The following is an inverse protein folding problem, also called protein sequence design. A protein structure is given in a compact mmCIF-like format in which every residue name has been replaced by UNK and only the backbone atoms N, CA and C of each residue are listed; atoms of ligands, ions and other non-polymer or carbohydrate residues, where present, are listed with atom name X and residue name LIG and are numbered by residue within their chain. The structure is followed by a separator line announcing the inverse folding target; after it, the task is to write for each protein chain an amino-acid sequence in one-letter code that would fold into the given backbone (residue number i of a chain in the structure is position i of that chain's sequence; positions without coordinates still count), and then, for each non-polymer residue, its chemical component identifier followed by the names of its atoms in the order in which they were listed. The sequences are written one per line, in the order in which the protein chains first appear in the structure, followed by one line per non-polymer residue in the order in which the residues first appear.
data_IF_433164328178
#
_entry.id   IF_433164328178
#
_cell.length_a   1.000
_cell.length_b   1.000
_cell.length_c   1.000
_cell.angle_alpha   90.00
_cell.angle_beta   90.00
_cell.angle_gamma   90.00
#
_symmetry.space_group_name_H-M   'P 1'
#
loop_
_entity.id
_entity.type
_entity.pdbx_description
1 polymer ?
#
# COMPACT_ATOMS: atom_id res chain seq x y z
N UNK A 1 -4.14 -12.47 8.87
CA UNK A 1 -4.16 -12.55 7.08
C UNK A 1 -3.34 -10.98 7.05
N UNK A 2 -2.79 -10.84 6.72
CA UNK A 2 -1.26 -9.68 5.69
C UNK A 2 -2.12 -9.51 4.07
N UNK A 3 -2.11 -8.43 3.84
CA UNK A 3 -2.54 -6.99 4.48
C UNK A 3 -4.27 -7.00 5.03
N UNK A 4 -4.21 -6.07 5.79
CA UNK A 4 -5.70 -5.66 6.52
C UNK A 4 -6.49 -5.37 5.56
N UNK A 5 -7.84 -5.18 5.38
CA UNK A 5 -8.33 -4.15 4.36
C UNK A 5 -8.35 -3.02 5.38
N UNK A 6 -8.26 -1.88 4.31
CA UNK A 6 -7.77 -0.62 4.64
C UNK A 6 -9.35 0.31 4.05
N UNK A 7 -9.80 0.22 3.33
CA UNK A 7 -11.13 0.81 2.94
C UNK A 7 -11.99 0.64 3.39
N UNK A 8 -12.79 2.08 4.05
CA UNK A 8 -13.98 2.71 4.50
C UNK A 8 -15.46 2.28 3.73
N UNK A 9 -15.40 1.90 3.22
CA UNK A 9 -16.68 1.89 2.03
C UNK A 9 -17.36 0.54 1.82
N UNK A 10 -18.89 0.78 2.06
CA UNK A 10 -19.93 -0.23 1.47
C UNK A 10 -19.74 -0.87 0.48
N UNK A 11 -18.59 -1.14 0.24
CA UNK A 11 -18.59 -2.26 -1.49
C UNK A 11 -18.34 -3.79 -0.38
N UNK A 12 -19.63 -4.43 -0.87
CA UNK A 12 -18.78 -5.75 -1.16
C UNK A 12 -17.55 -6.34 -1.05
N UNK A 13 -17.44 -7.41 -0.78
CA UNK A 13 -16.08 -7.96 -0.94
C UNK A 13 -16.33 -9.81 -0.98
N UNK A 14 -15.19 -10.05 -2.22
CA UNK A 14 -15.58 -11.48 -2.86
C UNK A 14 -14.15 -12.16 -3.08
N UNK A 15 -13.67 -13.10 -3.15
CA UNK A 15 -13.13 -13.65 -3.19
C UNK A 15 -13.07 -13.55 -5.10
N UNK A 16 -11.73 -13.59 -5.58
CA UNK A 16 -11.30 -13.20 -6.97
C UNK A 16 -10.60 -14.42 -7.76
N UNK A 17 -10.79 -15.21 -9.09
CA UNK A 17 -10.39 -16.10 -9.03
C UNK A 17 -10.40 -15.51 -11.02
N UNK A 18 -8.80 -15.74 -11.12
CA UNK A 18 -8.39 -15.12 -12.58
C UNK A 18 -8.53 -16.10 -13.66
N UNK A 19 -9.07 -16.29 -14.49
CA UNK A 19 -9.30 -17.33 -15.72
C UNK A 19 -8.65 -16.91 -17.19
N UNK A 20 -8.18 -17.89 -17.81
CA UNK A 20 -7.09 -17.34 -19.13
C UNK A 20 -8.72 -17.01 -19.81
N UNK A 21 -10.18 -17.57 -20.32
CA UNK A 21 -11.41 -17.65 -20.56
C UNK A 21 -12.33 -17.19 -20.21
N UNK A 22 -13.17 -16.39 -20.33
CA UNK A 22 -14.53 -16.06 -19.81
C UNK A 22 -15.30 -17.47 -19.30
N UNK A 23 -15.80 -17.02 -17.71
CA UNK A 23 -16.04 -18.22 -17.26
C UNK A 23 -17.81 -17.97 -17.10
N UNK A 24 -18.40 -19.14 -17.78
CA UNK A 24 -20.23 -18.87 -18.48
C UNK A 24 -20.42 -19.82 -17.22
N UNK A 25 -19.93 -20.96 -16.48
CA UNK A 25 -20.33 -21.91 -15.14
C UNK A 25 -20.14 -21.41 -13.48
N UNK A 26 -19.53 -20.43 -13.60
CA UNK A 26 -19.56 -19.76 -11.98
C UNK A 26 -19.32 -20.75 -11.20
N UNK A 27 -18.62 -21.84 -11.06
CA UNK A 27 -18.31 -23.10 -10.17
C UNK A 27 -18.53 -22.71 -8.51
N UNK A 28 -17.82 -21.82 -8.57
CA UNK A 28 -17.89 -21.28 -6.80
C UNK A 28 -18.56 -19.74 -7.12
N UNK A 29 -18.97 -19.09 -5.50
CA UNK A 29 -19.97 -18.42 -5.48
C UNK A 29 -18.79 -16.97 -4.74
N UNK A 30 -17.88 -16.70 -6.13
CA UNK A 30 -16.90 -15.52 -6.39
C UNK A 30 -16.69 -14.72 -7.12
N UNK A 31 -16.12 -13.46 -7.39
CA UNK A 31 -15.56 -13.07 -8.60
C UNK A 31 -15.27 -14.06 -9.88
N UNK A 32 -15.17 -13.44 -11.18
CA UNK A 32 -14.32 -13.73 -12.01
C UNK A 32 -13.70 -13.25 -13.02
N UNK A 33 -12.30 -13.11 -13.41
CA UNK A 33 -12.18 -12.05 -14.33
C UNK A 33 -10.99 -12.74 -14.63
N UNK A 34 -10.26 -11.84 -16.37
CA UNK A 34 -9.20 -12.52 -16.45
C UNK A 34 -8.02 -12.03 -16.01
N UNK A 35 -7.50 -10.63 -16.17
CA UNK A 35 -6.24 -9.69 -15.23
C UNK A 35 -5.73 -9.74 -13.90
N UNK A 36 -6.61 -9.95 -12.74
CA UNK A 36 -6.75 -9.85 -11.64
C UNK A 36 -5.35 -10.19 -11.45
N UNK A 37 -5.00 -11.10 -10.95
CA UNK A 37 -3.95 -12.31 -10.41
C UNK A 37 -2.52 -11.85 -10.95
N UNK A 38 -2.25 -11.64 -12.10
CA UNK A 38 -1.20 -10.69 -13.12
C UNK A 38 -0.95 -9.35 -12.78
N UNK A 39 -2.09 -8.58 -12.53
CA UNK A 39 -1.95 -7.29 -12.35
C UNK A 39 -1.14 -7.09 -10.65
N UNK A 40 -2.31 -7.50 -9.96
CA UNK A 40 -1.54 -8.15 -8.29
C UNK A 40 -0.42 -8.20 -8.25
N UNK A 41 -0.21 -8.86 -8.42
CA UNK A 41 1.77 -9.69 -8.88
C UNK A 41 2.40 -8.67 -9.47
N UNK A 42 1.86 -7.87 -9.99
CA UNK A 42 2.94 -6.86 -10.48
C UNK A 42 2.99 -5.64 -9.59
N UNK A 43 1.41 -5.18 -8.97
CA UNK A 43 1.62 -3.70 -8.10
C UNK A 43 1.67 -3.81 -7.35
N UNK A 44 2.19 -5.77 -6.23
CA UNK A 44 2.41 -5.69 -5.26
C UNK A 44 3.90 -5.70 -5.30
N UNK A 45 4.73 -5.63 -6.44
CA UNK A 45 6.29 -5.13 -6.18
C UNK A 45 6.53 -3.65 -6.38
N UNK A 46 5.42 -2.86 -6.59
CA UNK A 46 5.80 -1.55 -7.18
C UNK A 46 4.87 -0.59 -5.65
N UNK A 47 3.83 -1.38 -5.27
CA UNK A 47 3.36 -0.64 -4.24
C UNK A 47 3.11 -1.85 -2.88
N UNK A 48 2.86 -1.17 -1.51
CA UNK A 48 1.86 -1.46 -0.37
C UNK A 48 0.82 -2.43 -1.12
N UNK A 49 0.49 -3.64 0.01
CA UNK A 49 -0.46 -4.21 -0.38
C UNK A 49 -1.91 -3.50 0.01
N UNK A 50 -2.13 -2.80 0.86
CA UNK A 50 -2.70 -1.19 1.23
C UNK A 50 -3.44 -0.51 0.18
N UNK A 51 -2.54 -0.45 -0.87
CA UNK A 51 -3.00 0.23 -1.93
C UNK A 51 -3.03 -0.25 -3.52
N UNK A 52 -2.63 -1.90 -2.93
CA UNK A 52 -2.90 -2.79 -4.34
C UNK A 52 -4.47 -3.55 -4.10
N UNK A 53 -5.37 -2.68 -4.71
CA UNK A 53 -7.15 -3.34 -4.80
C UNK A 53 -7.71 -2.94 -6.18
N UNK A 54 -8.42 -4.40 -6.51
CA UNK A 54 -9.34 -4.71 -7.73
C UNK A 54 -10.61 -4.67 -7.26
N UNK A 55 -11.06 -3.27 -7.90
CA UNK A 55 -12.44 -3.24 -7.64
C UNK A 55 -13.18 -3.37 -9.18
N UNK A 56 -14.24 -4.36 -8.80
CA UNK A 56 -15.15 -5.02 -9.91
C UNK A 56 -16.42 -4.56 -10.05
N UNK A 57 -16.93 -4.15 -11.33
CA UNK A 57 -18.41 -4.50 -11.73
C UNK A 57 -18.83 -5.89 -12.02
N UNK A 58 -20.17 -5.97 -11.30
CA UNK A 58 -20.11 -7.35 -12.11
C UNK A 58 -21.26 -7.17 -12.80
N UNK A 59 -20.99 -7.39 -14.12
CA UNK A 59 -21.43 -7.51 -15.16
C UNK A 59 -22.62 -8.49 -15.72
N UNK A 60 -22.31 -9.52 -15.26
CA UNK A 60 -23.23 -10.98 -15.21
C UNK A 60 -22.62 -11.26 -14.45
N UNK A 61 -24.49 -12.68 -14.09
CA UNK A 61 -24.07 -13.50 -13.42
C UNK A 61 -24.35 -14.53 -13.93
N UNK A 62 -24.57 -16.42 -13.53
CA UNK A 62 -25.15 -17.79 -13.71
C UNK A 62 -26.88 -17.06 -14.43
N UNK A 63 -26.77 -17.46 -15.66
CA UNK A 63 -27.94 -17.26 -16.79
C UNK A 63 -28.07 -15.95 -17.05
N UNK A 64 -26.88 -15.39 -16.95
CA UNK A 64 -27.19 -14.04 -17.71
C UNK A 64 -25.99 -14.34 -19.17
N UNK A 65 -27.02 -13.18 -20.21
CA UNK A 65 -26.03 -13.21 -21.34
C UNK A 65 -24.89 -12.31 -21.49
N UNK A 66 -23.32 -12.85 -21.69
CA UNK A 66 -22.27 -12.03 -21.95
C UNK A 66 -22.08 -10.97 -22.44
N UNK A 67 -23.05 -10.96 -23.36
CA UNK A 67 -22.98 -10.09 -25.41
C UNK A 67 -23.63 -8.75 -24.04
N UNK A 68 -22.82 -7.86 -23.40
CA UNK A 68 -23.74 -6.27 -22.86
C UNK A 68 -23.17 -5.63 -24.01
N UNK A 69 -24.24 -4.40 -24.45
CA UNK A 69 -24.36 -3.32 -25.23
C UNK A 69 -23.35 -1.97 -24.66
N UNK A 70 -22.67 -1.69 -25.27
CA UNK A 70 -21.78 -0.28 -24.95
C UNK A 70 -22.74 0.52 -23.81
N UNK A 71 -24.26 0.80 -24.04
CA UNK A 71 -24.90 1.45 -23.41
C UNK A 71 -24.95 0.80 -22.41
N UNK A 72 -25.34 -0.45 -22.18
CA UNK A 72 -25.37 -1.08 -20.35
C UNK A 72 -24.24 -1.08 -20.19
N UNK A 73 -22.65 -1.29 -20.44
CA UNK A 73 -22.07 -1.40 -19.99
C UNK A 73 -21.76 0.27 -19.10
N UNK A 74 -22.03 1.21 -20.11
CA UNK A 74 -21.94 2.86 -19.49
C UNK A 74 -22.87 3.01 -18.61
N UNK A 75 -23.86 2.61 -18.71
CA UNK A 75 -25.05 2.68 -17.54
C UNK A 75 -24.47 2.01 -16.35
N UNK A 76 -23.99 0.87 -16.17
CA UNK A 76 -23.22 -0.28 -15.06
C UNK A 76 -21.81 0.12 -14.13
N UNK A 77 -21.18 1.58 -15.02
CA UNK A 77 -20.63 2.18 -14.71
C UNK A 77 -20.53 3.62 -14.09
N UNK A 78 -21.59 4.33 -14.68
CA UNK A 78 -22.23 5.26 -14.23
C UNK A 78 -22.95 5.32 -12.69
N UNK A 79 -23.64 3.58 -12.75
CA UNK A 79 -24.27 3.57 -11.52
C UNK A 79 -23.40 3.31 -10.27
N UNK A 80 -22.08 2.84 -10.34
CA UNK A 80 -20.96 2.75 -9.38
C UNK A 80 -19.80 3.83 -9.48
N UNK A 81 -20.36 5.12 -10.05
CA UNK A 81 -19.32 6.12 -10.03
C UNK A 81 -19.18 6.78 -8.68
N UNK A 82 -19.81 7.04 -7.86
CA UNK A 82 -19.50 7.36 -6.88
C UNK A 82 -18.93 6.79 -5.86
N UNK A 83 -19.46 5.21 -5.58
CA UNK A 83 -18.55 4.44 -5.17
C UNK A 83 -16.63 4.40 -5.87
N UNK A 84 -16.75 4.39 -7.31
CA UNK A 84 -15.38 4.50 -7.59
C UNK A 84 -14.40 5.76 -6.77
N UNK A 85 -15.50 6.75 -7.17
CA UNK A 85 -14.73 7.82 -6.63
C UNK A 85 -14.50 7.90 -5.21
N UNK A 86 -15.61 7.53 -4.50
CA UNK A 86 -15.16 7.04 -3.00
C UNK A 86 -13.81 6.25 -2.12
N UNK A 87 -13.44 5.26 -3.39
CA UNK A 87 -12.39 4.26 -3.20
C UNK A 87 -11.03 4.46 -3.40
N UNK A 88 -11.02 5.13 -4.67
CA UNK A 88 -10.11 6.33 -5.73
C UNK A 88 -9.47 7.55 -4.77
N UNK A 89 -10.47 8.06 -3.44
CA UNK A 89 -10.30 8.88 -2.85
C UNK A 89 -9.83 8.75 -1.58
N UNK A 90 -9.94 7.49 -0.99
CA UNK A 90 -9.58 6.97 0.47
C UNK A 90 -8.07 6.53 0.09
N UNK A 91 -8.51 5.97 -1.50
CA UNK A 91 -6.55 5.28 -1.62
C UNK A 91 -5.69 6.19 -1.68
N UNK A 92 -5.95 7.45 -2.44
CA UNK A 92 -5.45 8.76 -2.58
C UNK A 92 -5.13 9.47 -1.02
N UNK A 93 -5.86 9.53 -0.15
CA UNK A 93 -5.26 9.61 1.13
C UNK A 93 -4.18 8.79 2.26
N UNK A 94 -4.76 7.77 1.95
CA UNK A 94 -3.72 6.75 2.33
C UNK A 94 -2.31 6.66 1.68
N UNK A 95 -2.41 6.89 0.48
CA UNK A 95 -1.40 6.84 -0.56
C UNK A 95 -0.38 8.29 -0.25
N UNK A 96 -1.09 8.99 0.48
CA UNK A 96 -0.43 10.43 1.25
C UNK A 96 -0.34 10.11 2.42
N UNK A 97 -0.78 9.52 3.35
CA UNK A 97 -0.18 9.04 4.74
C UNK A 97 1.23 8.05 4.42
N UNK A 98 1.56 7.75 3.62
CA UNK A 98 2.42 6.67 3.56
C UNK A 98 3.46 7.40 2.90
N UNK A 99 3.36 8.16 1.87
CA UNK A 99 4.35 9.26 0.98
C UNK A 99 5.03 9.67 2.39
N UNK A 100 4.11 9.99 3.53
CA UNK A 100 5.02 10.99 4.72
C UNK A 100 6.38 10.20 5.03
N UNK A 101 6.10 8.45 5.01
CA UNK A 101 6.91 8.10 6.13
C UNK A 101 8.18 7.13 4.44
N UNK A 102 8.16 7.53 3.65
CA UNK A 102 8.70 6.82 2.48
C UNK A 102 10.35 7.52 2.55
N UNK A 103 10.94 6.77 2.30
CA UNK A 103 12.09 8.03 2.01
C UNK A 103 12.32 8.81 1.20
N UNK A 104 12.80 10.05 0.85
CA UNK A 104 13.09 11.06 -0.19
C UNK A 104 13.91 10.24 -1.19
N UNK A 105 13.12 10.93 -1.93
CA UNK A 105 13.83 10.65 -3.89
C UNK A 105 15.04 11.26 -3.09
N UNK A 106 16.62 10.80 -3.50
CA UNK A 106 17.49 11.40 -3.65
C UNK A 106 18.45 11.62 -2.14
N UNK A 107 17.60 11.05 -1.12
CA UNK A 107 18.25 11.43 -0.01
C UNK A 107 19.52 10.17 0.25
N UNK A 108 19.61 8.87 -0.18
CA UNK A 108 20.65 7.97 -0.66
C UNK A 108 21.76 8.81 -1.31
N UNK A 109 21.52 9.55 -2.48
CA UNK A 109 22.78 9.91 -3.25
C UNK A 109 23.57 11.09 -2.50
N UNK A 110 22.81 11.84 -1.62
CA UNK A 110 23.59 12.71 -0.13
C UNK A 110 24.48 11.97 0.35
N UNK A 111 24.40 10.62 1.00
CA UNK A 111 25.55 10.14 1.04
C UNK A 111 26.35 9.38 0.02
N UNK A 112 25.95 8.86 -0.80
CA UNK A 112 27.25 7.93 -1.95
C UNK A 112 27.87 9.11 -3.05
N UNK A 113 27.46 10.34 -2.66
CA UNK A 113 28.29 11.32 -3.50
C UNK A 113 29.09 11.75 -2.33
N UNK A 114 29.24 11.44 -0.90
CA UNK A 114 30.32 11.92 -0.33
C UNK A 114 31.30 10.42 0.50
N UNK A 115 31.11 9.21 0.34
CA UNK A 115 31.54 8.30 0.76
C UNK A 115 31.74 6.59 -0.35
N UNK A 116 32.12 6.15 -0.18
CA UNK A 116 32.31 5.07 -1.41
C UNK A 116 31.64 3.74 -0.64
N UNK A 117 30.47 3.47 -0.79
CA UNK A 117 30.17 2.22 -0.80
C UNK A 117 29.76 0.91 -1.27
N UNK A 118 30.25 0.17 -1.07
CA UNK A 118 30.34 -0.99 -1.98
C UNK A 118 28.68 -1.48 -1.90
N UNK A 119 28.68 -2.55 -3.21
CA UNK A 119 26.86 -2.66 -3.54
C UNK A 119 26.48 -3.40 -2.02
N UNK A 120 26.63 -4.12 -1.23
CA UNK A 120 25.95 -4.56 -0.19
C UNK A 120 25.86 -3.46 0.89
N UNK A 121 26.84 -2.26 0.83
CA UNK A 121 26.82 -1.30 2.19
C UNK A 121 25.85 -0.48 1.18
N UNK A 122 25.29 -0.29 0.08
CA UNK A 122 23.94 0.22 -0.37
C UNK A 122 22.96 0.20 -0.28
N UNK A 123 22.44 -1.18 -0.45
CA UNK A 123 21.79 -1.97 0.34
C UNK A 123 21.37 -1.70 1.67
N UNK A 124 22.46 -2.03 2.71
CA UNK A 124 22.55 -1.59 4.26
C UNK A 124 22.00 -0.15 4.51
N UNK A 125 22.47 0.73 3.58
CA UNK A 125 22.49 2.08 3.87
C UNK A 125 20.44 2.60 3.23
N UNK A 126 19.72 1.95 2.00
CA UNK A 126 18.78 2.23 1.62
C UNK A 126 17.94 1.42 2.67
N UNK A 127 18.26 0.49 3.49
CA UNK A 127 17.58 -0.32 4.25
C UNK A 127 17.39 0.55 5.51
N UNK A 128 18.78 1.38 6.03
CA UNK A 128 18.73 1.98 7.19
C UNK A 128 17.82 3.11 7.08
N UNK A 129 18.10 4.07 6.37
CA UNK A 129 17.59 5.20 5.78
C UNK A 129 15.90 5.36 5.83
N UNK A 130 15.36 4.22 5.32
CA UNK A 130 13.97 3.85 5.12
C UNK A 130 13.63 3.32 6.53
N UNK A 131 14.32 2.64 7.65
CA UNK A 131 13.57 2.18 8.77
C UNK A 131 13.96 3.50 9.75
N UNK A 132 14.82 4.81 9.82
CA UNK A 132 15.25 6.01 9.95
C UNK A 132 13.85 6.91 10.27
N UNK A 133 13.36 7.04 8.60
CA UNK A 133 12.23 7.53 7.96
C UNK A 133 10.73 7.34 8.92
N UNK A 134 10.82 5.96 8.83
CA UNK A 134 9.32 5.32 9.24
C UNK A 134 8.96 5.33 10.75
N UNK A 135 10.76 5.77 11.67
CA UNK A 135 10.47 5.95 12.54
C UNK A 135 10.66 6.81 13.56
N UNK A 136 11.15 8.16 12.63
CA UNK A 136 11.35 9.51 12.91
C UNK A 136 10.48 10.26 12.31
N UNK A 137 10.49 11.78 12.79
CA UNK A 137 9.87 12.86 11.92
C UNK A 137 10.66 13.40 11.58
N UNK A 138 11.60 13.87 12.13
CA UNK A 138 12.88 14.54 11.25
C UNK A 138 14.63 13.04 11.23
N UNK A 139 14.67 12.99 9.79
CA UNK A 139 15.89 12.68 9.89
C UNK A 139 17.13 13.18 10.03
N UNK A 140 18.61 12.35 10.45
CA UNK A 140 19.29 13.16 10.77
C UNK A 140 19.96 13.97 9.49
N UNK A 141 20.70 15.20 9.97
CA UNK A 141 21.32 15.63 8.70
C UNK A 141 22.86 14.50 8.50
N UNK A 142 22.61 14.75 7.09
CA UNK A 142 23.57 14.48 6.64
C UNK A 142 24.93 14.65 7.66
N UNK A 143 25.72 13.87 7.92
CA UNK A 143 27.58 14.35 8.52
C UNK A 143 28.42 14.15 7.77
N UNK A 144 29.14 15.75 7.62
CA UNK A 144 30.28 15.82 7.15
C UNK A 144 31.28 14.39 6.88
N UNK A 145 32.29 14.92 6.27
CA UNK A 145 33.55 13.32 5.52
C UNK A 145 34.58 13.51 7.18
N UNK A 146 34.23 15.22 7.60
CA UNK A 146 35.42 15.03 8.70
C UNK A 146 34.88 14.31 9.42
N UNK A 147 33.47 14.29 9.90
CA UNK A 147 32.55 13.41 11.30
C UNK A 147 33.07 11.79 11.16
N UNK A 148 33.28 11.41 9.69
CA UNK A 148 32.96 9.99 9.46
C UNK A 148 33.94 9.47 8.38
N UNK A 149 34.85 8.69 8.30
CA UNK A 149 36.24 8.77 7.62
C UNK A 149 35.64 7.69 6.15
N UNK A 150 34.99 6.49 6.51
CA UNK A 150 34.76 6.17 5.56
C UNK A 150 33.01 5.67 5.76
N UNK A 151 32.75 4.94 4.50
CA UNK A 151 30.81 4.12 4.72
C UNK A 151 30.73 3.25 5.90
N UNK A 152 31.56 2.49 6.11
CA UNK A 152 31.17 1.50 7.52
C UNK A 152 30.88 2.40 8.62
N UNK A 153 31.68 3.75 9.39
CA UNK A 153 30.90 4.41 10.07
C UNK A 153 30.11 4.97 10.05
N UNK A 154 29.80 5.41 8.68
CA UNK A 154 28.16 6.25 8.44
C UNK A 154 27.00 5.18 9.00
N UNK A 155 27.31 3.90 8.34
CA UNK A 155 26.45 2.96 8.48
C UNK A 155 26.04 2.64 9.85
N UNK A 156 27.17 2.37 11.04
CA UNK A 156 26.99 2.04 12.25
C UNK A 156 26.83 3.24 12.90
N UNK A 157 26.95 4.55 12.22
CA UNK A 157 26.03 5.79 12.97
C UNK A 157 24.97 5.86 13.10
N UNK A 158 24.23 5.54 11.61
CA UNK A 158 23.19 5.28 11.39
C UNK A 158 22.29 4.63 12.15
N UNK A 159 22.81 3.33 12.22
CA UNK A 159 22.47 1.88 12.93
C UNK A 159 22.16 2.56 14.70
N UNK A 160 23.24 3.22 14.81
CA UNK A 160 22.87 3.66 16.43
C UNK A 160 22.17 4.57 16.88
N UNK A 161 21.71 5.90 15.62
CA UNK A 161 20.45 6.66 15.53
C UNK A 161 18.93 5.46 15.34
N UNK A 162 18.81 4.61 14.56
CA UNK A 162 17.52 3.46 14.98
C UNK A 162 17.74 2.95 16.35
N UNK A 163 18.92 2.37 16.53
CA UNK A 163 18.98 1.72 18.17
C UNK A 163 18.26 3.03 19.08
N UNK A 164 18.40 3.82 19.05
CA UNK A 164 17.83 5.02 20.38
C UNK A 164 16.68 4.99 19.97
N UNK A 165 15.95 5.20 18.95
CA UNK A 165 14.25 5.68 18.59
C UNK A 165 13.59 4.32 19.85
N UNK A 166 13.15 4.93 20.52
CA UNK A 166 11.86 3.85 20.98
C UNK A 166 11.18 2.95 20.21
N UNK A 167 10.79 1.49 20.56
CA UNK A 167 9.56 1.23 19.25
C UNK A 167 8.49 1.14 20.44
N UNK A 168 7.33 2.30 20.01
CA UNK A 168 6.64 2.86 20.45
C UNK A 168 5.00 1.29 19.73
N UNK A 169 4.93 0.25 20.78
CA UNK A 169 3.76 -0.37 20.40
C UNK A 169 2.43 -0.22 20.68
N UNK A 170 2.62 0.81 21.47
CA UNK A 170 1.53 1.56 22.40
C UNK A 170 0.01 1.59 21.24
N UNK A 171 -0.72 0.89 21.06
CA UNK A 171 -2.18 1.20 20.15
C UNK A 171 -2.35 2.74 20.51
N UNK A 172 -2.63 3.34 19.66
CA UNK A 172 -3.29 4.63 19.81
C UNK A 172 -4.69 4.46 20.44
N UNK A 173 -4.84 5.22 21.87
CA UNK A 173 -6.31 4.74 22.46
C UNK A 173 -6.78 5.99 22.08
N UNK A 174 -7.86 5.73 20.73
CA UNK A 174 -8.97 6.43 20.48
C UNK A 174 -9.90 7.23 21.29
N UNK A 175 -9.50 8.57 21.40
CA UNK A 175 -10.36 9.61 22.20
C UNK A 175 -11.87 9.52 21.86
N UNK A 176 -12.54 8.26 21.46
CA UNK A 176 -13.86 8.27 21.23
C UNK A 176 -14.61 7.06 21.37
N UNK A 177 -14.57 6.23 22.44
CA UNK A 177 -15.53 4.95 22.42
C UNK A 177 -16.28 5.19 23.59
N UNK A 178 -17.51 6.57 23.80
CA UNK A 178 -18.59 6.78 25.10
C UNK A 178 -19.27 7.39 24.11
N UNK A 179 -20.08 6.18 23.23
CA UNK A 179 -21.45 6.41 22.23
C UNK A 179 -21.93 5.16 21.88
N UNK A 180 -21.50 3.74 21.84
CA UNK A 180 -22.56 3.10 21.38
C UNK A 180 -23.46 2.00 22.63
N UNK A 181 -24.47 2.97 23.07
CA UNK A 181 -24.99 2.03 23.68
C UNK A 181 -25.83 0.65 22.72
N UNK A 182 -26.13 -0.15 23.02
CA UNK A 182 -26.37 -1.36 22.70
C UNK A 182 -27.75 -1.32 23.03
N UNK A 183 -28.38 -1.06 21.45
CA UNK A 183 -30.50 -1.29 21.15
C UNK A 183 -30.55 -2.88 20.77
N UNK A 184 -30.65 -3.79 21.15
CA UNK A 184 -31.46 -5.01 20.61
C UNK A 184 -32.58 -4.77 19.94
N UNK A 185 -32.70 -5.22 18.43
CA UNK A 185 -34.32 -5.70 17.89
C UNK A 185 -33.71 -6.66 16.54
#
# INVERSE_FOLDING_TARGET
WYPPYVLDVGLLRSPLVTVDEPERCYPQCCAYDMEASSFYQIASRCSTGELVQSLKIISDNPGSNLDLTADQISQLLADQMSAIESAVGQLSDLSRVLDTVRTPPGLSSLYLEQWHFTVAQRHQLAALLTRLKARSVQLPAVPGTSEYQDASSVLTWLEGKLLAIPVNLSVPQGEDAADRVEQPS
#
